data_IF_943085120257
#
_entry.id   IF_943085120257
#
_cell.length_a   1.000
_cell.length_b   1.000
_cell.length_c   1.000
_cell.angle_alpha   90.00
_cell.angle_beta   90.00
_cell.angle_gamma   90.00
#
_symmetry.space_group_name_H-M   'P 1'
#
loop_
_entity.id
_entity.type
_entity.pdbx_description
1 polymer ?
#
# COMPACT_ATOMS: atom_id res chain seq x y z
N UNK A 1 57.41 -16.86 -33.43
CA UNK A 1 57.59 -16.88 -32.00
C UNK A 1 56.83 -16.10 -31.48
N UNK A 2 55.28 -16.52 -31.34
CA UNK A 2 54.37 -15.64 -30.40
C UNK A 2 53.05 -15.78 -30.65
N UNK A 3 52.61 -17.08 -29.55
CA UNK A 3 51.49 -17.80 -29.67
C UNK A 3 51.32 -18.21 -27.73
N UNK A 4 52.81 -17.81 -26.86
CA UNK A 4 53.20 -18.48 -25.80
C UNK A 4 52.70 -17.36 -24.51
N UNK A 5 52.20 -16.34 -24.84
CA UNK A 5 51.60 -14.46 -24.15
C UNK A 5 50.47 -15.05 -23.67
N UNK A 6 49.91 -14.96 -24.81
CA UNK A 6 48.02 -15.24 -24.87
C UNK A 6 47.38 -15.82 -24.21
N UNK A 7 47.78 -17.46 -24.04
CA UNK A 7 47.37 -18.63 -23.02
C UNK A 7 47.02 -17.92 -21.60
N UNK A 8 48.66 -17.03 -21.04
CA UNK A 8 48.55 -17.08 -19.73
C UNK A 8 47.59 -15.69 -19.09
N UNK A 9 47.25 -14.81 -20.30
CA UNK A 9 46.48 -13.53 -19.99
C UNK A 9 45.24 -13.97 -19.88
N UNK A 10 44.75 -14.83 -20.95
CA UNK A 10 43.21 -15.27 -20.91
C UNK A 10 43.00 -16.00 -20.06
N UNK A 11 43.70 -16.57 -18.83
CA UNK A 11 44.02 -17.62 -17.80
C UNK A 11 43.81 -16.32 -16.57
N UNK A 12 44.60 -15.00 -16.38
CA UNK A 12 44.05 -14.44 -15.76
C UNK A 12 42.83 -13.39 -15.90
N UNK A 13 42.56 -13.13 -16.89
CA UNK A 13 40.88 -12.44 -17.28
C UNK A 13 40.12 -12.94 -16.66
N UNK A 14 40.27 -14.63 -17.35
CA UNK A 14 38.99 -15.48 -16.37
C UNK A 14 38.99 -15.60 -14.95
N UNK A 15 39.78 -15.97 -14.40
CA UNK A 15 40.08 -16.01 -12.82
C UNK A 15 39.88 -14.52 -12.53
N UNK A 16 40.12 -13.21 -13.04
CA UNK A 16 39.57 -11.94 -12.85
C UNK A 16 38.14 -11.78 -12.83
N UNK A 17 37.45 -11.79 -14.02
CA UNK A 17 35.66 -12.06 -13.88
C UNK A 17 35.29 -12.78 -12.64
N UNK A 18 36.09 -14.41 -12.64
CA UNK A 18 35.27 -14.72 -11.81
C UNK A 18 35.24 -14.76 -10.49
N UNK A 19 36.83 -13.94 -9.87
CA UNK A 19 36.56 -13.25 -8.44
C UNK A 19 35.81 -11.72 -8.62
N UNK A 20 35.84 -11.19 -9.42
CA UNK A 20 35.28 -10.04 -9.70
C UNK A 20 33.70 -10.43 -9.55
N UNK A 21 32.90 -11.42 -10.38
CA UNK A 21 31.84 -11.73 -10.26
C UNK A 21 30.96 -12.38 -8.91
N UNK A 22 32.53 -13.14 -8.48
CA UNK A 22 32.12 -14.01 -7.19
C UNK A 22 32.30 -12.63 -5.66
N UNK A 23 32.43 -11.64 -6.11
CA UNK A 23 32.74 -10.77 -4.81
C UNK A 23 31.56 -9.60 -5.92
N UNK A 24 30.92 -9.76 -6.52
CA UNK A 24 29.41 -8.67 -6.59
C UNK A 24 28.17 -9.71 -6.22
N UNK A 25 28.70 -11.03 -5.58
CA UNK A 25 27.57 -11.86 -5.16
C UNK A 25 27.59 -12.14 -3.82
N UNK A 26 28.66 -11.35 -2.85
CA UNK A 26 28.82 -10.99 -1.87
C UNK A 26 27.51 -10.57 -1.55
N UNK A 27 26.78 -11.18 -0.39
CA UNK A 27 25.79 -10.88 0.50
C UNK A 27 24.81 -9.80 0.08
N UNK A 28 23.53 -10.67 -0.19
CA UNK A 28 22.34 -9.45 0.00
C UNK A 28 21.90 -9.13 1.42
N UNK A 29 22.63 -9.45 2.17
CA UNK A 29 22.22 -8.86 4.00
C UNK A 29 22.10 -7.48 4.43
N UNK A 30 22.26 -6.47 2.99
CA UNK A 30 21.83 -5.01 3.10
C UNK A 30 20.90 -4.57 2.51
N UNK A 31 19.71 -5.33 1.88
CA UNK A 31 18.32 -5.01 1.65
C UNK A 31 17.54 -4.86 3.53
N UNK A 32 17.86 -4.76 4.18
CA UNK A 32 17.39 -4.22 5.31
C UNK A 32 17.68 -2.68 4.48
N UNK A 33 17.12 -2.36 3.48
CA UNK A 33 16.80 -0.54 3.62
C UNK A 33 15.97 -0.21 4.70
N UNK A 34 16.70 0.48 5.88
CA UNK A 34 15.59 0.88 6.62
C UNK A 34 15.02 1.87 6.01
N UNK A 35 14.90 2.66 4.85
CA UNK A 35 14.57 3.49 4.17
C UNK A 35 15.02 3.99 2.79
N UNK A 36 14.86 3.64 2.00
CA UNK A 36 15.09 4.55 0.61
C UNK A 36 13.89 3.78 -0.78
N UNK A 37 13.08 3.30 -0.38
CA UNK A 37 11.96 2.94 -1.42
C UNK A 37 10.31 3.62 -1.00
N UNK A 38 10.65 4.10 0.11
CA UNK A 38 9.01 5.09 0.57
C UNK A 38 8.65 6.02 -0.47
N UNK A 39 9.92 7.08 -0.90
CA UNK A 39 9.60 8.02 -1.63
C UNK A 39 8.87 7.53 -3.02
N UNK A 40 9.57 6.32 -3.38
CA UNK A 40 9.24 5.73 -4.68
C UNK A 40 7.57 5.43 -4.66
N UNK A 41 7.41 4.20 -3.73
CA UNK A 41 6.10 3.42 -3.23
C UNK A 41 5.09 4.29 -3.32
N UNK A 42 5.47 5.51 -2.51
CA UNK A 42 4.47 6.68 -2.23
C UNK A 42 4.17 7.52 -3.84
N UNK A 43 5.44 7.44 -4.11
CA UNK A 43 4.89 8.19 -5.37
C UNK A 43 4.17 7.52 -6.44
N UNK A 44 4.62 6.04 -6.79
CA UNK A 44 3.78 5.35 -7.23
C UNK A 44 2.46 5.34 -7.15
N UNK A 45 2.22 4.94 -5.89
CA UNK A 45 0.68 4.77 -5.35
C UNK A 45 -0.10 6.34 -5.68
N UNK A 46 0.64 7.17 -5.56
CA UNK A 46 -0.05 8.59 -5.62
C UNK A 46 -0.39 8.70 -7.41
N UNK A 47 0.43 8.41 -8.61
CA UNK A 47 0.24 8.23 -9.27
C UNK A 47 -0.37 7.29 -9.70
N UNK A 48 -0.62 6.26 -8.92
CA UNK A 48 -2.10 5.21 -9.31
C UNK A 48 -3.52 5.62 -8.98
N UNK A 49 -3.05 6.33 -8.15
CA UNK A 49 -4.37 7.38 -7.22
C UNK A 49 -5.28 8.49 -7.92
N UNK A 50 -4.42 8.92 -8.90
CA UNK A 50 -4.31 10.15 -9.20
C UNK A 50 -5.59 10.92 -9.61
N UNK A 51 -6.26 9.68 -10.71
CA UNK A 51 -7.32 9.76 -11.54
C UNK A 51 -9.13 9.66 -11.24
N UNK A 52 -8.30 9.05 -8.93
CA UNK A 52 -9.20 8.93 -8.40
C UNK A 52 -10.48 9.85 -8.14
N UNK A 53 -11.52 9.94 -8.21
CA UNK A 53 -12.74 11.39 -7.34
C UNK A 53 -12.49 11.16 -5.74
N UNK A 54 -11.76 11.84 -5.53
CA UNK A 54 -12.39 11.88 -4.04
C UNK A 54 -13.75 11.74 -3.55
N UNK A 55 -13.98 10.70 -3.04
CA UNK A 55 -15.19 10.66 -2.99
C UNK A 55 -15.77 11.07 -1.16
N UNK A 56 -16.66 11.78 -0.59
CA UNK A 56 -16.65 12.14 0.59
C UNK A 56 -16.50 10.90 1.08
N UNK A 57 -15.42 10.61 2.69
CA UNK A 57 -15.86 9.61 3.47
C UNK A 57 -17.42 8.82 3.76
N UNK A 58 -17.12 7.79 3.42
CA UNK A 58 -19.13 7.50 4.06
C UNK A 58 -19.03 7.48 5.91
N UNK A 59 -20.25 8.22 6.59
CA UNK A 59 -20.13 8.16 7.89
C UNK A 59 -19.72 6.63 8.71
N UNK A 60 -19.19 7.06 9.73
CA UNK A 60 -19.12 5.84 10.23
C UNK A 60 -20.45 4.90 10.52
N UNK A 61 -20.25 3.66 10.55
CA UNK A 61 -21.02 2.78 10.88
C UNK A 61 -22.46 3.53 11.94
N UNK A 62 -23.29 3.20 12.35
CA UNK A 62 -23.99 3.36 13.69
C UNK A 62 -23.59 2.44 14.50
N UNK A 63 -23.77 2.70 15.88
CA UNK A 63 -23.48 1.52 17.16
C UNK A 63 -24.67 0.40 16.76
N UNK A 64 -24.35 -0.93 16.98
CA UNK A 64 -25.15 -1.94 17.44
C UNK A 64 -26.25 -1.28 18.59
N UNK A 65 -27.90 -1.24 17.71
CA UNK A 65 -28.72 -1.08 18.84
C UNK A 65 -29.11 -2.30 19.34
N UNK A 66 -29.00 -2.12 20.85
CA UNK A 66 -29.65 -3.09 21.42
C UNK A 66 -31.01 -3.04 21.20
N UNK A 67 -31.95 -3.68 21.02
CA UNK A 67 -32.94 -3.88 20.70
C UNK A 67 -34.26 -4.10 22.22
N UNK A 68 -34.91 -3.08 22.53
CA UNK A 68 -36.07 -3.22 23.19
C UNK A 68 -37.43 -3.29 22.15
N UNK A 69 -37.66 -4.47 22.45
CA UNK A 69 -39.67 -5.06 22.31
C UNK A 69 -40.52 -4.41 22.64
N UNK A 70 -40.93 -3.29 22.22
CA UNK A 70 -42.47 -2.89 22.09
C UNK A 70 -43.34 -2.74 21.19
N UNK A 71 -44.41 -3.43 20.43
CA UNK A 71 -45.14 -3.64 19.44
C UNK A 71 -45.80 -2.67 18.97
N UNK A 72 -46.39 -2.63 17.67
CA UNK A 72 -48.08 -2.18 17.28
C UNK A 72 -48.06 -2.11 16.12
N UNK A 73 -48.80 -2.72 15.28
CA UNK A 73 -49.74 -3.32 14.21
C UNK A 73 -50.20 -1.88 13.39
N UNK A 74 -49.35 -1.14 12.83
CA UNK A 74 -49.96 -0.56 11.51
C UNK A 74 -49.49 -0.47 10.23
N UNK A 75 -50.84 -1.31 9.25
CA UNK A 75 -50.91 -1.30 8.05
C UNK A 75 -50.74 -0.12 7.34
N UNK A 76 -49.21 -0.18 6.08
CA UNK A 76 -49.30 1.49 5.44
C UNK A 76 -49.24 0.59 4.14
N UNK A 77 -49.59 0.70 3.06
CA UNK A 77 -49.32 1.20 1.61
C UNK A 77 -48.28 0.65 0.80
N UNK A 78 -48.47 -0.50 0.34
CA UNK A 78 -46.98 -0.55 -0.76
C UNK A 78 -46.56 0.99 -1.93
N UNK A 79 -46.28 1.64 -1.47
CA UNK A 79 -45.33 2.73 -2.94
C UNK A 79 -44.40 1.84 -3.20
N UNK A 80 -43.84 1.13 -4.59
CA UNK A 80 -43.11 1.25 -4.89
C UNK A 80 -41.99 2.23 -5.39
N UNK A 81 -41.28 2.41 -4.69
CA UNK A 81 -40.40 2.84 -5.11
C UNK A 81 -38.95 2.73 -5.49
N UNK A 82 -39.15 2.30 -6.78
CA UNK A 82 -37.83 2.04 -7.54
C UNK A 82 -36.66 3.18 -6.97
N UNK A 83 -35.81 2.33 -5.99
CA UNK A 83 -34.05 2.60 -5.87
C UNK A 83 -34.11 2.18 -6.83
N UNK A 84 -33.50 3.34 -8.12
CA UNK A 84 -32.04 3.22 -8.53
C UNK A 84 -31.24 3.27 -7.93
N UNK A 85 -30.40 1.78 -7.50
CA UNK A 85 -29.87 2.04 -6.54
C UNK A 85 -28.50 2.31 -7.74
N UNK A 86 -27.87 3.26 -8.02
CA UNK A 86 -26.20 3.56 -8.61
C UNK A 86 -25.60 2.66 -8.60
N UNK A 87 -25.04 1.57 -8.82
CA UNK A 87 -24.18 0.82 -8.47
C UNK A 87 -23.01 1.61 -9.11
N UNK A 88 -22.07 2.13 -8.13
CA UNK A 88 -21.07 3.00 -8.14
C UNK A 88 -20.02 1.53 -9.02
N UNK A 89 -20.13 1.84 -10.13
CA UNK A 89 -19.57 0.39 -10.98
C UNK A 89 -17.82 0.78 -10.38
N UNK A 90 -17.08 0.13 -10.06
CA UNK A 90 -15.59 -0.23 -10.11
C UNK A 90 -14.80 0.45 -11.37
N UNK A 91 -14.60 1.81 -11.38
CA UNK A 91 -13.70 1.72 -12.72
C UNK A 91 -12.75 1.43 -12.67
N UNK A 92 -12.16 1.17 -13.86
CA UNK A 92 -10.80 0.22 -14.05
C UNK A 92 -9.42 1.51 -13.67
N UNK A 93 -9.34 2.44 -13.23
CA UNK A 93 -8.71 3.72 -12.49
C UNK A 93 -8.82 3.49 -10.54
N UNK A 94 -10.30 2.77 -10.08
CA UNK A 94 -10.31 2.63 -8.67
C UNK A 94 -9.50 1.18 -8.27
N UNK A 95 -9.69 0.01 -9.37
CA UNK A 95 -8.97 -0.98 -9.67
C UNK A 95 -7.73 -0.86 -9.25
N UNK A 96 -6.76 -0.13 -10.31
CA UNK A 96 -5.54 0.34 -10.33
C UNK A 96 -4.63 1.06 -9.09
N UNK A 97 -5.46 1.60 -8.83
CA UNK A 97 -5.05 2.57 -7.75
C UNK A 97 -5.52 1.31 -6.44
N UNK A 98 -5.92 0.69 -5.83
CA UNK A 98 -6.30 -0.12 -5.01
C UNK A 98 -5.51 -1.30 -5.08
N UNK A 99 -4.70 -1.98 -6.46
CA UNK A 99 -3.39 -2.74 -6.64
C UNK A 99 -2.59 -1.88 -5.88
N UNK A 100 -2.24 -0.88 -6.33
CA UNK A 100 -0.69 -0.43 -5.68
C UNK A 100 -1.07 0.12 -4.08
N UNK A 101 -1.81 0.42 -3.74
CA UNK A 101 -2.74 0.82 -2.53
C UNK A 101 -2.33 -1.04 -1.34
N UNK A 102 -2.66 -2.31 -1.84
CA UNK A 102 -2.03 -3.49 -1.57
C UNK A 102 -0.42 -3.40 -1.53
N UNK A 103 0.01 -3.21 -2.63
CA UNK A 103 1.23 -3.91 -2.54
C UNK A 103 2.49 -2.42 -1.79
N UNK A 104 1.97 -1.27 -1.20
CA UNK A 104 2.87 -0.48 -0.41
C UNK A 104 2.92 -1.01 0.87
N UNK A 105 4.53 -1.07 0.94
CA UNK A 105 4.93 -1.43 2.88
C UNK A 105 4.19 -0.53 3.65
N UNK A 106 3.30 -1.21 4.49
CA UNK A 106 2.79 -0.05 6.01
C UNK A 106 4.32 0.38 6.36
N UNK A 107 5.21 0.25 6.91
CA UNK A 107 6.17 1.11 7.07
C UNK A 107 6.37 2.35 6.75
N UNK A 108 6.34 1.84 5.24
CA UNK A 108 6.13 3.50 4.22
C UNK A 108 5.32 4.42 4.49
N UNK A 109 3.68 3.75 5.18
CA UNK A 109 2.54 4.62 5.04
C UNK A 109 2.98 5.47 6.75
N UNK A 110 3.08 4.36 7.55
CA UNK A 110 3.32 5.23 8.71
C UNK A 110 4.24 6.00 8.69
N UNK A 111 5.61 6.25 7.99
CA UNK A 111 6.57 7.23 8.03
C UNK A 111 6.13 8.27 7.72
N UNK A 112 5.03 8.69 6.74
CA UNK A 112 4.51 9.85 6.40
C UNK A 112 3.26 10.83 7.51
N UNK A 113 2.77 9.37 7.96
CA UNK A 113 2.04 9.81 9.23
C UNK A 113 3.28 10.71 10.67
N UNK A 114 4.31 10.23 10.49
CA UNK A 114 5.07 11.19 11.68
C UNK A 114 5.40 12.65 11.48
N UNK A 115 5.22 12.77 9.77
CA UNK A 115 4.88 14.33 9.80
C UNK A 115 3.94 15.42 10.37
N UNK A 116 2.97 14.62 10.82
CA UNK A 116 2.13 15.41 11.34
C UNK A 116 2.46 16.06 12.03
N UNK A 117 2.09 17.41 13.28
CA UNK A 117 2.29 17.81 13.86
C UNK A 117 1.56 16.74 15.70
N UNK A 118 2.41 17.14 16.40
CA UNK A 118 2.54 16.23 17.41
C UNK A 118 0.84 15.91 18.28
N UNK A 119 0.32 16.38 17.71
CA UNK A 119 -1.18 16.72 18.18
C UNK A 119 -2.21 15.91 17.47
N UNK A 120 -2.04 15.63 16.31
CA UNK A 120 -2.65 14.65 14.97
C UNK A 120 -2.18 13.36 15.09
N UNK A 121 -1.07 12.74 15.94
CA UNK A 121 -0.65 11.31 15.80
C UNK A 121 -0.55 10.87 17.02
N UNK A 122 -1.62 9.58 16.51
CA UNK A 122 -1.41 8.54 17.69
C UNK A 122 -0.08 7.77 17.39
N UNK A 123 0.53 7.03 18.29
CA UNK A 123 1.67 6.51 18.27
C UNK A 123 1.17 5.17 17.58
N UNK A 124 0.20 3.93 18.21
CA UNK A 124 -0.33 2.95 18.02
C UNK A 124 -1.85 3.22 16.99
N UNK A 125 -1.63 3.35 16.03
CA UNK A 125 -3.37 3.74 14.90
C UNK A 125 -3.29 2.46 13.52
N UNK A 126 -4.75 2.85 13.29
CA UNK A 126 -4.96 1.85 12.10
C UNK A 126 -5.05 3.01 11.18
N UNK A 127 -4.74 3.10 10.24
CA UNK A 127 -4.52 3.83 9.07
C UNK A 127 -5.27 3.44 7.84
N UNK A 128 -6.94 3.54 7.57
CA UNK A 128 -7.59 3.04 6.44
C UNK A 128 -7.58 4.41 5.18
N UNK A 129 -7.52 3.42 3.92
CA UNK A 129 -7.57 4.14 2.92
C UNK A 129 -9.46 3.38 2.05
N UNK A 130 -10.12 4.50 1.92
CA UNK A 130 -10.94 3.70 1.09
C UNK A 130 -11.31 4.00 -0.43
N UNK A 131 -10.69 3.37 -1.20
CA UNK A 131 -11.14 4.42 -2.65
C UNK A 131 -12.42 4.01 -3.66
N UNK A 132 -13.40 3.31 -2.91
CA UNK A 132 -14.56 2.84 -3.13
C UNK A 132 -15.38 1.80 -2.09
N UNK A 133 -16.38 1.23 -2.58
CA UNK A 133 -17.24 0.36 -1.54
C UNK A 133 -16.71 -1.05 -1.49
N UNK A 134 -15.90 -1.16 -2.56
CA UNK A 134 -15.76 -2.74 -2.51
C UNK A 134 -13.66 -2.38 -2.27
N UNK A 135 -13.00 -1.85 -1.99
CA UNK A 135 -11.59 -1.31 -2.09
C UNK A 135 -11.67 -0.53 -0.22
N UNK A 136 -11.24 -1.29 0.41
CA UNK A 136 -10.57 -0.58 2.01
C UNK A 136 -9.22 -1.28 2.19
N UNK A 137 -8.29 -0.71 2.11
CA UNK A 137 -6.79 -1.18 2.97
C UNK A 137 -6.70 -0.47 4.36
N UNK A 138 -5.96 -1.23 5.03
CA UNK A 138 -5.83 -1.08 6.12
C UNK A 138 -4.35 -1.01 6.85
N UNK A 139 -3.83 -0.02 7.13
CA UNK A 139 -2.02 -0.30 7.53
C UNK A 139 -2.47 -0.14 9.28
N UNK A 140 -1.56 -1.01 9.87
CA UNK A 140 -1.57 -0.68 10.58
C UNK A 140 -0.13 -0.60 11.65
N UNK A 141 -0.29 0.47 12.23
CA UNK A 141 1.20 1.54 12.60
C UNK A 141 1.47 1.23 14.18
N UNK A 142 2.67 0.19 14.57
CA UNK A 142 2.64 -0.28 16.32
C UNK A 142 3.79 0.73 16.60
N UNK A 143 3.59 2.03 16.24
CA UNK A 143 4.50 3.38 17.05
C UNK A 143 6.05 3.47 17.01
N UNK A 144 6.66 2.10 16.82
CA UNK A 144 8.08 1.42 16.50
C UNK A 144 8.77 2.99 16.19
N UNK A 145 8.93 3.81 16.76
CA UNK A 145 10.65 5.19 16.29
C UNK A 145 11.66 3.99 15.89
N UNK A 146 11.91 3.79 14.29
CA UNK A 146 13.38 3.68 14.40
C UNK A 146 13.93 4.94 14.57
N UNK A 147 15.04 4.89 15.63
CA UNK A 147 15.64 5.75 15.99
C UNK A 147 16.81 5.81 14.75
#
# INVERSE_FOLDING_TARGET
MAAKLGIPMLSLFSVFFVVLSNNLTIIPEQITFPHPLCRSQIALVNFACAMVPILPMPPPPPPPVDGDEHGRSHRHKHRRRHRHRHRIHETPEQRYCCEWLRQIDPVCVCEILLHLPPFLWKPNHKYTVVVDENCSVTYACDGQRRI
#
